data_IF_544646793301
#
_entry.id   IF_544646793301
#
_cell.length_a   1.000
_cell.length_b   1.000
_cell.length_c   1.000
_cell.angle_alpha   90.00
_cell.angle_beta   90.00
_cell.angle_gamma   90.00
#
_symmetry.space_group_name_H-M   'P 1'
#
loop_
_entity.id
_entity.type
_entity.pdbx_description
1 polymer ?
#
# COMPACT_ATOMS: atom_id res chain seq x y z
N UNK A 1 19.74 -32.45 -17.61
CA UNK A 1 19.86 -31.77 -18.82
C UNK A 1 18.24 -31.50 -19.07
N UNK A 2 17.31 -31.31 -18.03
CA UNK A 2 15.99 -30.54 -18.98
C UNK A 2 15.86 -29.54 -17.84
N UNK A 3 16.52 -28.85 -17.02
CA UNK A 3 16.27 -27.51 -16.12
C UNK A 3 17.10 -26.20 -17.20
N UNK A 4 18.28 -26.45 -18.05
CA UNK A 4 18.73 -25.06 -18.70
C UNK A 4 17.58 -24.78 -19.96
N UNK A 5 16.98 -25.79 -20.56
CA UNK A 5 16.08 -25.36 -21.71
C UNK A 5 14.75 -24.16 -21.07
N UNK A 6 14.41 -24.53 -20.15
CA UNK A 6 13.39 -23.81 -19.56
C UNK A 6 13.97 -22.69 -19.06
N UNK A 7 15.04 -22.33 -18.59
CA UNK A 7 15.88 -20.95 -18.56
C UNK A 7 15.95 -20.18 -19.96
N UNK A 8 16.32 -21.08 -20.84
CA UNK A 8 16.47 -20.32 -22.23
C UNK A 8 14.71 -19.81 -23.24
N UNK A 9 13.91 -21.14 -22.79
CA UNK A 9 12.39 -20.46 -23.40
C UNK A 9 12.25 -19.38 -22.90
N UNK A 10 11.58 -19.48 -21.64
CA UNK A 10 11.29 -18.84 -20.76
C UNK A 10 11.04 -17.07 -20.95
N UNK A 11 12.46 -17.06 -21.26
CA UNK A 11 12.43 -15.13 -21.78
C UNK A 11 12.14 -15.06 -23.07
N UNK A 12 12.11 -15.83 -23.94
CA UNK A 12 11.99 -15.80 -25.24
C UNK A 12 10.09 -15.80 -25.12
N UNK A 13 9.45 -16.55 -24.39
CA UNK A 13 8.29 -16.56 -24.27
C UNK A 13 7.52 -15.83 -23.39
N UNK A 14 8.02 -15.15 -22.69
CA UNK A 14 7.79 -13.72 -21.79
C UNK A 14 8.14 -12.56 -22.64
N UNK A 15 8.94 -12.79 -23.61
CA UNK A 15 8.93 -11.29 -24.67
C UNK A 15 8.34 -11.86 -25.84
N UNK A 16 7.75 -12.61 -26.01
CA UNK A 16 7.03 -12.89 -27.48
C UNK A 16 5.43 -13.06 -26.69
N UNK A 17 4.94 -13.24 -25.74
CA UNK A 17 3.99 -12.20 -25.39
C UNK A 17 3.87 -11.01 -24.57
N UNK A 18 4.68 -10.77 -24.03
CA UNK A 18 4.33 -8.70 -23.68
C UNK A 18 4.33 -7.92 -24.65
N UNK A 19 5.54 -8.42 -25.79
CA UNK A 19 5.22 -7.20 -27.09
C UNK A 19 4.23 -7.46 -27.55
N UNK A 20 3.16 -8.27 -27.80
CA UNK A 20 2.41 -8.53 -29.02
C UNK A 20 1.19 -7.76 -28.18
N UNK A 21 1.11 -8.18 -26.50
CA UNK A 21 -0.20 -7.29 -25.76
C UNK A 21 0.30 -6.22 -25.11
N UNK A 22 1.49 -5.33 -25.64
CA UNK A 22 1.99 -4.39 -25.37
C UNK A 22 1.35 -3.72 -26.52
N UNK A 23 1.68 -4.32 -27.74
CA UNK A 23 1.14 -3.35 -29.24
C UNK A 23 -0.31 -3.43 -28.89
N UNK A 24 -0.94 -4.77 -28.52
CA UNK A 24 -2.25 -4.97 -28.91
C UNK A 24 -2.82 -3.74 -27.76
N UNK A 25 -2.45 -3.34 -26.68
CA UNK A 25 -3.57 -2.43 -25.80
C UNK A 25 -3.08 -0.89 -26.86
N UNK A 26 -1.36 -0.84 -27.04
CA UNK A 26 -1.36 0.73 -27.42
C UNK A 26 -1.88 0.87 -28.56
N UNK A 27 -2.31 -0.07 -29.76
CA UNK A 27 -3.59 -0.04 -30.82
C UNK A 27 -5.01 0.17 -30.74
N UNK A 28 -5.13 -0.37 -29.54
CA UNK A 28 -6.66 0.12 -28.73
C UNK A 28 -6.63 1.34 -27.96
N UNK A 29 -5.77 1.41 -27.58
CA UNK A 29 -5.87 2.91 -26.87
C UNK A 29 -4.85 4.49 -27.82
N UNK A 30 -4.88 3.93 -28.88
CA UNK A 30 -4.51 4.89 -30.31
C UNK A 30 -5.83 5.02 -30.75
N UNK A 31 -6.74 3.70 -30.96
CA UNK A 31 -8.55 3.72 -31.75
C UNK A 31 -9.38 4.60 -30.26
N UNK A 32 -8.70 3.84 -29.41
CA UNK A 32 -9.73 5.17 -28.30
C UNK A 32 -9.30 6.59 -28.35
N UNK A 33 -8.31 6.50 -28.42
CA UNK A 33 -7.27 8.48 -28.33
C UNK A 33 -8.88 9.16 -29.64
N UNK A 34 -8.31 8.05 -30.88
CA UNK A 34 -8.87 9.07 -32.28
C UNK A 34 -10.23 8.99 -32.22
N UNK A 35 -11.06 8.41 -31.22
CA UNK A 35 -12.64 8.02 -31.03
C UNK A 35 -12.96 9.48 -30.33
N UNK A 36 -12.06 9.48 -29.03
CA UNK A 36 -12.57 10.02 -27.67
C UNK A 36 -13.00 11.67 -27.25
N UNK A 37 -11.26 12.43 -28.21
CA UNK A 37 -11.66 13.74 -28.17
C UNK A 37 -10.70 14.50 -28.99
N UNK A 38 -10.74 16.08 -29.29
CA UNK A 38 -10.15 16.71 -29.48
C UNK A 38 -8.82 16.89 -29.32
N UNK A 39 -7.81 17.25 -29.96
CA UNK A 39 -6.42 18.14 -29.76
C UNK A 39 -4.98 17.90 -29.20
N UNK A 40 -5.21 17.01 -28.06
CA UNK A 40 -3.75 16.79 -27.54
C UNK A 40 -3.30 15.61 -26.40
N UNK A 41 -3.80 14.24 -26.82
CA UNK A 41 -3.50 13.21 -26.04
C UNK A 41 -1.90 12.64 -26.46
N UNK A 42 -1.19 12.46 -25.80
CA UNK A 42 -0.12 11.81 -25.87
C UNK A 42 -0.46 10.56 -25.98
N UNK A 43 0.00 9.60 -26.83
CA UNK A 43 -0.27 8.43 -26.89
C UNK A 43 0.65 7.72 -25.72
N UNK A 44 0.11 6.58 -25.15
CA UNK A 44 0.74 5.88 -24.10
C UNK A 44 1.93 4.92 -24.83
N UNK A 45 3.36 5.49 -24.76
CA UNK A 45 4.34 4.89 -25.28
C UNK A 45 4.09 3.22 -24.76
N UNK A 46 5.05 2.62 -26.31
CA UNK A 46 5.21 0.87 -26.22
C UNK A 46 5.55 0.78 -24.86
N UNK A 47 7.01 1.41 -24.71
CA UNK A 47 7.52 1.01 -23.64
C UNK A 47 7.08 1.16 -22.02
N UNK A 48 6.52 2.12 -21.90
CA UNK A 48 5.29 1.95 -20.70
C UNK A 48 4.77 1.09 -20.34
N UNK A 49 3.85 0.38 -21.82
CA UNK A 49 2.87 -0.56 -21.42
C UNK A 49 4.11 -1.87 -21.02
N UNK A 50 5.26 -2.17 -22.17
CA UNK A 50 5.48 -3.52 -21.66
C UNK A 50 6.04 -3.18 -20.10
N UNK A 51 6.87 -2.17 -19.45
CA UNK A 51 6.96 -2.33 -18.17
C UNK A 51 5.70 -2.46 -17.11
N UNK A 52 4.75 -1.65 -17.54
CA UNK A 52 3.81 -1.84 -16.79
C UNK A 52 2.72 -2.93 -16.86
N UNK A 53 2.82 -4.08 -17.92
CA UNK A 53 2.26 -5.58 -17.75
C UNK A 53 3.74 -6.39 -17.37
N UNK A 54 5.30 -6.19 -17.85
CA UNK A 54 6.29 -7.12 -17.47
C UNK A 54 6.92 -7.04 -15.64
N UNK A 55 6.59 -5.68 -14.91
CA UNK A 55 7.04 -5.92 -13.64
C UNK A 55 6.05 -6.03 -13.00
N UNK A 56 4.50 -5.73 -13.18
CA UNK A 56 3.73 -6.37 -12.41
C UNK A 56 3.46 -7.99 -12.29
N UNK A 57 3.76 -8.59 -13.75
CA UNK A 57 3.82 -10.02 -13.73
C UNK A 57 5.03 -10.53 -12.78
N UNK A 58 6.32 -9.98 -13.23
CA UNK A 58 7.15 -10.30 -12.14
C UNK A 58 7.30 -10.29 -10.58
N UNK A 59 6.21 -8.75 -10.31
CA UNK A 59 6.27 -8.73 -8.64
C UNK A 59 4.87 -9.96 -8.39
N UNK A 60 4.25 -10.11 -9.31
CA UNK A 60 2.94 -11.26 -8.68
C UNK A 60 3.52 -12.67 -8.50
N UNK A 61 4.48 -13.17 -9.58
CA UNK A 61 5.27 -14.56 -9.59
C UNK A 61 5.96 -14.79 -8.32
N UNK A 62 6.82 -13.45 -8.49
CA UNK A 62 7.52 -13.70 -6.87
C UNK A 62 6.72 -13.57 -5.50
N UNK A 63 6.04 -12.80 -5.49
CA UNK A 63 4.85 -12.61 -4.61
C UNK A 63 4.12 -14.53 -4.28
N UNK A 64 3.57 -15.01 -5.33
CA UNK A 64 3.67 -16.49 -5.62
C UNK A 64 4.91 -17.40 -5.18
N UNK A 65 5.57 -17.42 -5.49
CA UNK A 65 6.94 -18.05 -5.15
C UNK A 65 7.65 -17.73 -3.97
N UNK A 66 7.43 -16.72 -3.21
CA UNK A 66 7.69 -16.57 -1.48
C UNK A 66 6.57 -16.77 -0.87
N UNK A 67 5.35 -17.10 -1.65
CA UNK A 67 3.94 -17.41 -0.46
C UNK A 67 3.69 -16.20 0.37
N UNK A 68 3.65 -15.03 -0.57
CA UNK A 68 3.57 -13.39 -0.14
C UNK A 68 2.03 -13.34 -0.46
N UNK A 69 1.55 -13.92 -1.18
CA UNK A 69 -0.20 -13.93 -1.84
C UNK A 69 -0.09 -14.81 -2.16
N UNK A 70 -1.55 -15.55 -2.22
CA UNK A 70 -2.69 -16.69 -2.92
C UNK A 70 -2.47 -16.05 -4.38
N UNK A 71 -3.06 -17.27 -4.90
CA UNK A 71 -3.79 -17.52 -6.31
C UNK A 71 -4.70 -16.24 -6.47
N UNK A 72 -5.83 -15.85 -5.96
CA UNK A 72 -6.64 -15.15 -5.98
C UNK A 72 -6.31 -13.45 -5.87
N UNK A 73 -5.08 -13.20 -4.56
CA UNK A 73 -4.50 -12.36 -4.26
C UNK A 73 -3.42 -12.30 -5.95
N UNK A 74 -2.85 -12.81 -5.81
CA UNK A 74 -1.85 -12.64 -7.72
C UNK A 74 -2.35 -12.01 -8.57
N UNK A 75 -3.78 -12.64 -8.94
CA UNK A 75 -4.92 -12.28 -10.55
C UNK A 75 -5.25 -10.55 -10.11
N UNK A 76 -6.07 -10.24 -8.55
CA UNK A 76 -6.38 -8.86 -8.24
C UNK A 76 -5.12 -8.07 -8.33
N UNK A 77 -4.28 -8.35 -7.24
CA UNK A 77 -2.49 -7.66 -7.37
C UNK A 77 -2.26 -7.33 -8.48
N UNK A 78 -1.86 -8.15 -9.51
CA UNK A 78 -1.70 -7.69 -11.10
C UNK A 78 -3.04 -6.53 -11.58
N UNK A 79 -3.99 -6.40 -11.80
CA UNK A 79 -5.03 -5.75 -11.89
C UNK A 79 -4.47 -4.16 -11.30
N UNK A 80 -4.43 -4.18 -9.95
CA UNK A 80 -3.74 -3.30 -9.40
C UNK A 80 -2.59 -2.29 -9.93
N UNK A 81 -1.59 -3.24 -9.64
CA UNK A 81 0.00 -2.84 -10.17
C UNK A 81 0.19 -2.17 -11.70
N UNK A 82 -1.09 -2.78 -12.47
CA UNK A 82 -0.71 -2.73 -13.97
C UNK A 82 -1.23 -1.20 -13.85
N UNK A 83 -2.77 -0.81 -12.83
CA UNK A 83 -3.28 0.16 -13.42
C UNK A 83 -2.52 1.53 -12.60
N UNK A 84 -1.56 0.99 -11.57
CA UNK A 84 -0.69 1.74 -10.89
C UNK A 84 0.13 2.39 -11.70
N UNK A 85 1.19 1.34 -12.02
CA UNK A 85 2.22 1.34 -13.02
C UNK A 85 1.81 1.99 -14.25
N UNK A 86 0.55 1.55 -14.69
CA UNK A 86 0.39 2.79 -15.88
C UNK A 86 0.35 4.08 -15.41
N UNK A 87 -0.36 4.43 -14.60
CA UNK A 87 -0.82 6.35 -14.05
C UNK A 87 0.58 6.58 -13.62
N UNK A 88 1.20 5.84 -12.89
CA UNK A 88 2.57 6.64 -12.72
C UNK A 88 3.48 5.40 -12.04
N UNK A 89 4.99 5.33 -12.39
CA UNK A 89 6.24 4.14 -11.63
C UNK A 89 5.63 4.46 -10.33
N UNK A 90 5.85 5.70 -9.53
CA UNK A 90 6.13 6.23 -8.36
C UNK A 90 5.09 5.66 -7.59
N UNK A 91 3.61 4.85 -8.08
CA UNK A 91 2.94 4.67 -7.72
C UNK A 91 2.81 2.91 -7.52
N UNK A 92 3.62 2.27 -8.31
CA UNK A 92 3.67 0.63 -8.80
C UNK A 92 5.29 0.76 -7.62
N UNK A 93 5.74 1.75 -7.68
CA UNK A 93 6.86 1.59 -6.57
C UNK A 93 6.42 1.99 -5.01
N UNK A 94 5.57 2.57 -4.32
CA UNK A 94 4.75 2.76 -3.60
C UNK A 94 4.22 0.84 -3.15
N UNK A 95 3.85 0.38 -3.92
CA UNK A 95 3.05 -0.37 -4.17
C UNK A 95 3.76 -1.69 -3.43
N UNK A 96 4.95 -2.00 -4.46
CA UNK A 96 5.96 -2.33 -4.37
C UNK A 96 6.99 -2.68 -2.83
N UNK A 97 7.53 -1.41 -2.59
CA UNK A 97 7.97 -0.58 -1.17
C UNK A 97 6.90 -1.60 -0.33
N UNK A 98 6.01 -1.33 -0.41
CA UNK A 98 5.07 -2.04 0.75
C UNK A 98 4.35 -3.37 0.86
N UNK A 99 4.77 -3.92 -0.58
CA UNK A 99 4.69 -5.27 -0.72
C UNK A 99 5.92 -5.96 0.16
N UNK A 100 7.04 -5.68 -0.34
CA UNK A 100 8.17 -6.48 -0.22
C UNK A 100 8.54 -5.98 1.37
N UNK A 101 8.16 -4.99 1.83
CA UNK A 101 8.39 -4.07 3.43
C UNK A 101 7.60 -5.33 4.35
N UNK A 102 6.14 -5.06 3.88
CA UNK A 102 5.35 -5.42 4.59
C UNK A 102 5.34 -7.10 4.79
N UNK A 103 5.71 -7.65 4.12
CA UNK A 103 6.26 -9.36 3.65
C UNK A 103 7.01 -9.68 4.25
N UNK A 104 8.22 -9.12 4.78
CA UNK A 104 9.27 -9.26 5.47
C UNK A 104 8.92 -8.95 7.18
N UNK A 105 7.81 -7.84 7.19
CA UNK A 105 7.50 -7.37 8.87
C UNK A 105 6.76 -8.51 9.17
N UNK A 106 5.45 -9.39 8.22
CA UNK A 106 5.11 -10.49 8.39
C UNK A 106 5.67 -11.56 9.02
N UNK A 107 6.96 -11.84 8.20
CA UNK A 107 7.62 -13.04 8.89
C UNK A 107 8.47 -12.91 10.08
N UNK A 108 8.99 -11.26 10.54
CA UNK A 108 9.57 -10.99 11.25
C UNK A 108 9.05 -11.57 12.57
N UNK A 109 9.62 -12.64 13.62
CA UNK A 109 9.56 -13.26 14.57
C UNK A 109 8.15 -13.59 14.73
N UNK A 110 7.36 -14.52 13.88
CA UNK A 110 6.38 -14.77 14.27
C UNK A 110 6.11 -15.84 14.88
N UNK A 111 7.17 -16.62 15.63
CA UNK A 111 6.77 -17.26 16.91
C UNK A 111 6.78 -16.54 17.84
N UNK A 112 7.07 -15.28 18.08
CA UNK A 112 6.57 -14.42 19.40
C UNK A 112 5.13 -14.40 18.96
N UNK A 113 4.61 -13.89 18.17
CA UNK A 113 2.88 -13.84 17.83
C UNK A 113 2.52 -14.80 18.16
N UNK A 114 1.98 -16.22 17.96
CA UNK A 114 2.07 -17.14 18.40
C UNK A 114 1.16 -17.52 19.69
N UNK A 115 1.97 -16.74 20.83
CA UNK A 115 2.26 -17.19 22.25
C UNK A 115 0.95 -15.74 22.63
N UNK A 116 0.72 -15.34 21.70
CA UNK A 116 -0.58 -14.16 22.11
C UNK A 116 -1.66 -14.11 21.16
N UNK A 117 -1.47 -14.61 19.91
CA UNK A 117 -2.63 -14.70 19.16
C UNK A 117 -3.32 -16.51 18.85
N UNK A 118 -4.19 -16.50 18.74
CA UNK A 118 -4.63 -17.87 18.74
C UNK A 118 -4.90 -18.33 17.15
N UNK A 119 -5.50 -17.45 16.40
CA UNK A 119 -5.86 -17.67 15.10
C UNK A 119 -4.36 -17.35 13.84
N UNK A 120 -3.26 -17.26 14.66
CA UNK A 120 -1.75 -17.24 13.66
C UNK A 120 -1.77 -17.90 12.42
N UNK A 121 -2.17 -17.25 11.31
CA UNK A 121 -1.41 -17.75 9.87
C UNK A 121 -0.06 -17.93 9.99
N UNK A 122 0.89 -18.59 9.34
CA UNK A 122 2.16 -18.85 9.32
C UNK A 122 2.14 -18.67 7.87
N UNK A 123 2.80 -17.82 7.66
CA UNK A 123 3.52 -17.05 6.20
C UNK A 123 2.92 -16.10 5.66
N UNK A 124 1.21 -15.67 6.25
CA UNK A 124 0.79 -14.16 5.81
C UNK A 124 0.30 -14.05 4.33
N UNK A 125 0.13 -15.55 3.87
CA UNK A 125 -0.41 -15.44 2.19
C UNK A 125 -1.40 -14.37 2.32
N UNK A 126 -1.70 -13.46 1.60
CA UNK A 126 -2.53 -12.54 0.97
C UNK A 126 -3.69 -13.08 0.05
N UNK A 127 -5.09 -12.73 0.17
CA UNK A 127 -5.97 -13.07 -0.58
C UNK A 127 -6.49 -11.75 -1.61
N UNK A 128 -7.43 -11.87 -2.28
CA UNK A 128 -7.74 -10.99 -3.33
C UNK A 128 -8.20 -9.80 -2.07
N UNK A 129 -9.07 -10.20 -1.12
CA UNK A 129 -9.79 -9.20 -0.30
C UNK A 129 -9.22 -8.22 0.84
N UNK A 130 -7.64 -8.90 1.11
CA UNK A 130 -6.47 -8.12 1.41
C UNK A 130 -6.32 -7.26 0.72
N UNK A 131 -5.99 -7.60 -0.39
CA UNK A 131 -5.43 -6.90 -1.52
C UNK A 131 -6.47 -5.26 -1.78
N UNK A 132 -7.98 -5.76 -2.09
CA UNK A 132 -9.06 -4.76 -2.10
C UNK A 132 -8.67 -3.44 -0.81
N UNK A 133 -8.43 -4.23 0.42
CA UNK A 133 -8.76 -3.16 1.15
C UNK A 133 -7.51 -2.67 1.06
N UNK A 134 -6.42 -3.31 1.22
CA UNK A 134 -5.06 -2.23 1.10
C UNK A 134 -4.54 -1.34 0.00
N UNK A 135 -5.05 -2.22 -1.04
CA UNK A 135 -4.83 -1.34 -2.20
C UNK A 135 -5.37 -0.36 -3.33
N UNK A 136 -7.01 -0.92 -3.14
CA UNK A 136 -8.36 -0.90 -3.69
C UNK A 136 -8.01 0.76 -3.60
N UNK A 137 -8.29 1.23 -2.67
CA UNK A 137 -8.31 2.87 -2.86
C UNK A 137 -6.92 3.69 -3.73
N UNK A 138 -6.04 2.94 -3.53
CA UNK A 138 -5.22 3.67 -3.87
C UNK A 138 -5.09 3.21 -5.59
N UNK A 139 -5.12 2.27 -5.60
CA UNK A 139 -5.71 1.76 -7.67
C UNK A 139 -6.15 2.72 -7.89
N UNK A 140 -7.77 2.90 -7.02
CA UNK A 140 -9.10 3.78 -7.60
C UNK A 140 -8.25 5.16 -7.93
N UNK A 141 -7.56 5.61 -6.93
CA UNK A 141 -6.96 6.95 -7.05
C UNK A 141 -6.11 7.19 -8.08
N UNK A 142 -5.33 5.66 -8.39
CA UNK A 142 -4.19 6.17 -9.77
C UNK A 142 -5.04 6.06 -10.87
N UNK A 143 -6.10 5.25 -10.98
CA UNK A 143 -7.01 5.25 -12.23
C UNK A 143 -7.62 6.18 -12.21
N UNK A 144 -8.13 7.59 -11.43
CA UNK A 144 -8.29 8.78 -11.42
C UNK A 144 -7.28 9.92 -12.18
N UNK A 145 -6.05 9.46 -11.50
CA UNK A 145 -4.81 9.84 -11.87
C UNK A 145 -4.74 9.97 -13.26
N UNK A 146 -4.81 8.47 -13.83
CA UNK A 146 -4.43 8.11 -14.98
C UNK A 146 -5.59 8.96 -15.92
N UNK A 147 -6.87 9.06 -15.66
CA UNK A 147 -8.33 9.62 -16.67
C UNK A 147 -7.92 11.20 -16.80
N UNK A 148 -7.83 11.59 -15.63
CA UNK A 148 -7.77 12.92 -15.27
C UNK A 148 -6.59 14.11 -15.76
N UNK A 149 -5.49 13.38 -15.34
CA UNK A 149 -4.31 13.86 -15.46
C UNK A 149 -3.46 13.03 -16.71
N UNK A 150 -3.65 11.79 -17.31
CA UNK A 150 -3.19 11.03 -17.93
C UNK A 150 -1.73 10.36 -17.32
N UNK A 151 -1.18 9.55 -18.47
CA UNK A 151 0.42 9.07 -17.53
C UNK A 151 1.57 9.77 -17.90
N UNK A 152 2.13 9.38 -16.84
CA UNK A 152 3.38 10.44 -16.46
C UNK A 152 3.71 10.66 -15.45
N UNK A 153 5.22 10.82 -15.06
CA UNK A 153 5.75 10.62 -13.73
C UNK A 153 5.39 12.63 -13.57
N UNK A 154 5.51 12.97 -12.75
CA UNK A 154 4.67 14.63 -12.25
C UNK A 154 5.15 14.90 -10.85
N UNK A 155 6.17 15.79 -10.25
CA UNK A 155 6.46 16.62 -9.46
C UNK A 155 5.17 17.02 -8.94
N UNK A 156 5.11 16.92 -7.57
CA UNK A 156 4.30 17.43 -6.47
C UNK A 156 4.59 18.59 -6.33
N UNK A 157 3.33 19.74 -6.82
CA UNK A 157 3.24 21.34 -7.09
C UNK A 157 1.87 21.36 -6.85
N UNK A 158 1.14 22.04 -5.72
CA UNK A 158 -0.06 22.57 -5.86
C UNK A 158 -0.48 23.41 -6.17
N UNK A 159 0.24 24.64 -6.78
CA UNK A 159 0.23 25.12 -7.58
C UNK A 159 -0.22 25.39 -9.12
N UNK A 160 0.73 24.60 -9.71
CA UNK A 160 0.63 24.31 -10.95
C UNK A 160 -0.46 23.22 -11.91
N UNK A 161 0.25 21.87 -10.36
CA UNK A 161 0.11 21.13 -11.03
C UNK A 161 -1.22 20.01 -9.60
N UNK A 162 -2.21 21.39 -9.57
CA UNK A 162 -3.07 20.43 -8.30
C UNK A 162 -3.22 19.44 -8.16
N UNK A 163 -4.09 18.81 -9.60
CA UNK A 163 -4.71 17.50 -9.60
C UNK A 163 -3.85 16.48 -9.34
N UNK A 164 -2.93 16.15 -10.49
CA UNK A 164 -2.02 15.47 -10.19
C UNK A 164 -1.29 15.35 -8.61
N UNK A 165 -0.97 16.52 -8.37
CA UNK A 165 -0.33 16.64 -7.00
C UNK A 165 -1.31 15.84 -5.46
N UNK A 166 -2.72 16.30 -5.95
CA UNK A 166 -3.45 15.64 -4.90
C UNK A 166 -3.79 14.46 -4.69
N UNK A 167 -3.87 13.62 -6.02
CA UNK A 167 -3.89 12.21 -6.13
C UNK A 167 -2.71 11.75 -6.02
N UNK A 168 -1.24 12.47 -6.41
CA UNK A 168 -0.13 11.78 -6.25
C UNK A 168 -0.31 11.29 -4.69
N UNK A 169 -0.43 12.62 -3.91
CA UNK A 169 -0.21 12.49 -2.12
C UNK A 169 -1.11 11.59 -1.97
N UNK A 170 -2.29 11.26 -2.65
CA UNK A 170 -3.10 10.51 -2.11
C UNK A 170 -3.04 9.08 -2.02
N UNK A 171 -2.34 8.23 -2.90
CA UNK A 171 -2.22 7.45 -3.55
C UNK A 171 -1.02 7.13 -2.50
N UNK A 172 -0.15 7.73 -2.32
CA UNK A 172 1.03 7.61 -1.26
C UNK A 172 0.65 7.56 -0.22
N UNK A 173 0.15 8.62 0.32
CA UNK A 173 -0.87 8.31 2.01
C UNK A 173 -1.53 6.89 2.18
N UNK A 174 -2.38 6.37 0.99
CA UNK A 174 -3.47 5.58 1.40
C UNK A 174 -1.72 4.06 1.80
N UNK A 175 -1.04 4.24 0.77
CA UNK A 175 0.26 2.83 0.92
C UNK A 175 1.06 2.92 2.23
N UNK A 176 1.16 4.43 2.37
CA UNK A 176 1.51 4.69 3.97
C UNK A 176 0.87 4.66 4.97
N UNK A 177 -0.58 4.50 4.65
CA UNK A 177 -1.51 3.87 5.78
C UNK A 177 -1.05 2.75 6.17
N UNK A 178 -1.36 1.30 5.01
CA UNK A 178 -1.54 0.10 5.68
C UNK A 178 0.08 0.06 5.54
N UNK A 179 1.20 0.44 5.00
CA UNK A 179 2.88 0.17 5.49
C UNK A 179 2.73 0.45 7.11
N UNK A 180 2.64 1.83 7.13
CA UNK A 180 2.21 2.14 8.73
C UNK A 180 1.85 1.01 10.01
N UNK A 181 0.84 0.83 9.16
CA UNK A 181 -0.13 0.15 10.56
C UNK A 181 0.50 -1.03 9.95
N UNK A 182 1.13 -1.89 9.58
CA UNK A 182 1.23 -3.36 9.06
C UNK A 182 3.17 -3.48 9.55
N UNK A 183 3.63 -1.95 10.02
CA UNK A 183 4.62 -2.04 10.90
C UNK A 183 4.46 -2.16 11.96
N UNK A 184 3.75 -1.09 12.80
CA UNK A 184 3.29 -0.87 14.54
C UNK A 184 2.88 -2.46 14.48
N UNK A 185 2.00 -3.43 13.68
CA UNK A 185 1.11 -4.46 14.26
C UNK A 185 2.22 -5.47 14.06
N UNK A 186 3.25 -5.82 13.08
CA UNK A 186 4.24 -6.86 12.92
C UNK A 186 5.67 -6.40 13.58
N UNK A 187 6.11 -5.16 13.45
CA UNK A 187 6.96 -5.02 13.94
C UNK A 187 7.22 -4.63 15.55
N UNK A 188 5.93 -3.52 15.63
CA UNK A 188 5.64 -3.12 17.11
C UNK A 188 5.44 -4.01 18.10
N UNK A 189 4.83 -4.81 17.56
CA UNK A 189 4.08 -5.62 19.12
C UNK A 189 5.35 -6.85 19.61
N UNK A 190 6.27 -6.52 18.48
CA UNK A 190 7.66 -7.74 18.89
C UNK A 190 8.99 -7.51 19.32
N UNK A 191 8.54 -5.58 18.98
CA UNK A 191 10.27 -5.14 19.48
C UNK A 191 9.77 -4.72 20.77
N UNK A 192 8.39 -4.06 21.12
CA UNK A 192 7.99 -3.85 22.24
C UNK A 192 8.10 -4.14 23.24
N UNK A 193 8.60 -4.36 24.23
CA UNK A 193 8.82 -4.49 25.84
C UNK A 193 7.37 -4.67 26.62
N UNK A 194 6.74 -3.21 26.30
CA UNK A 194 5.69 -3.01 27.40
C UNK A 194 4.34 -3.65 27.03
N UNK A 195 3.71 -3.28 27.73
CA UNK A 195 2.35 -3.85 27.58
C UNK A 195 1.57 -2.05 26.63
N UNK A 196 0.85 -2.83 25.31
CA UNK A 196 0.31 -1.68 24.82
C UNK A 196 -1.02 -0.64 25.74
N UNK A 197 -1.31 0.64 25.58
CA UNK A 197 -2.61 1.30 25.79
C UNK A 197 -3.50 1.24 24.80
N UNK A 198 -4.39 1.34 25.12
CA UNK A 198 -5.86 1.35 24.15
C UNK A 198 -6.08 3.10 24.14
N UNK A 199 -6.35 3.03 22.55
CA UNK A 199 -6.42 4.25 22.46
C UNK A 199 -7.35 5.57 22.69
N UNK A 200 -8.52 4.76 22.99
CA UNK A 200 -10.06 5.65 23.87
C UNK A 200 -9.89 5.79 25.05
N UNK A 201 -9.25 4.97 25.72
CA UNK A 201 -9.29 4.94 27.18
C UNK A 201 -7.79 5.34 27.99
N UNK A 202 -6.96 5.19 27.39
CA UNK A 202 -5.29 4.97 27.64
C UNK A 202 -4.82 3.92 29.02
N UNK A 203 -5.90 3.07 28.97
CA UNK A 203 -5.70 1.72 30.13
C UNK A 203 -4.59 0.54 29.31
N UNK A 204 -3.78 0.03 30.16
CA UNK A 204 -2.76 -0.98 29.77
C UNK A 204 -3.67 -2.34 29.23
N UNK A 205 -3.49 -2.84 27.64
CA UNK A 205 -4.35 -3.93 27.71
C UNK A 205 -3.45 -4.86 27.43
N UNK A 206 -3.91 -6.41 27.00
CA UNK A 206 -2.83 -7.26 26.45
C UNK A 206 -2.43 -7.43 25.02
N UNK A 207 -1.27 -7.72 24.36
CA UNK A 207 -1.01 -7.34 23.45
C UNK A 207 -1.45 -8.21 22.28
N UNK A 208 -1.89 -7.69 20.92
CA UNK A 208 -2.89 -8.26 20.00
C UNK A 208 -4.36 -7.76 20.28
N UNK A 209 -4.77 -6.61 21.47
CA UNK A 209 -5.84 -6.31 21.59
C UNK A 209 -5.79 -5.23 20.17
N UNK A 210 -6.96 -5.28 19.61
CA UNK A 210 -7.52 -4.02 18.54
C UNK A 210 -7.69 -2.71 19.20
N UNK A 211 -6.77 -1.98 18.43
CA UNK A 211 -6.48 -0.61 19.08
C UNK A 211 -6.30 -0.40 19.64
N UNK A 212 -5.00 -1.10 20.49
CA UNK A 212 -4.26 -1.04 20.91
C UNK A 212 -2.82 -0.34 20.69
N UNK A 213 -2.34 0.66 21.19
CA UNK A 213 -1.39 1.44 20.48
C UNK A 213 -0.02 1.60 21.81
N UNK A 214 0.92 1.35 21.24
CA UNK A 214 2.68 1.55 21.74
C UNK A 214 3.62 2.23 21.11
N UNK A 215 4.12 2.88 22.14
CA UNK A 215 5.35 4.00 21.50
C UNK A 215 5.87 3.67 21.04
N UNK A 216 6.79 2.10 20.61
CA UNK A 216 7.32 1.42 19.61
C UNK A 216 6.84 1.08 18.42
N UNK A 217 5.14 0.83 18.81
CA UNK A 217 4.33 0.65 17.41
C UNK A 217 4.71 2.21 16.54
N UNK A 218 3.81 3.33 17.30
CA UNK A 218 3.87 4.45 16.46
C UNK A 218 5.13 5.26 15.82
N UNK A 219 6.42 4.86 16.74
CA UNK A 219 7.34 5.10 15.21
C UNK A 219 7.72 3.79 14.83
N UNK A 220 7.50 2.95 14.62
CA UNK A 220 7.55 1.78 13.51
C UNK A 220 6.42 2.26 12.64
N UNK A 221 5.02 2.91 12.59
CA UNK A 221 4.04 3.47 11.94
C UNK A 221 4.81 4.52 10.97
N UNK A 222 5.71 5.21 11.76
CA UNK A 222 6.37 6.76 11.02
C UNK A 222 7.12 6.00 10.30
N UNK A 223 8.43 5.52 10.59
CA UNK A 223 9.08 4.59 10.30
C UNK A 223 8.23 4.23 8.38
N UNK A 224 7.15 2.96 8.83
CA UNK A 224 6.61 2.69 7.82
C UNK A 224 6.29 3.66 6.72
N UNK A 225 5.75 4.04 7.22
CA UNK A 225 5.39 5.40 5.91
C UNK A 225 6.13 6.05 5.43
N UNK A 226 7.23 6.84 5.81
CA UNK A 226 8.32 7.38 6.06
C UNK A 226 9.34 6.83 4.59
N UNK A 227 9.43 5.37 4.76
CA UNK A 227 10.01 3.82 3.88
C UNK A 227 9.30 4.52 2.54
N UNK A 228 7.39 4.73 2.69
CA UNK A 228 6.97 5.12 1.32
C UNK A 228 7.25 6.03 0.58
N UNK A 229 7.10 7.35 1.76
CA UNK A 229 7.37 8.50 0.67
C UNK A 229 8.60 8.73 0.49
N UNK A 230 9.70 8.07 0.90
CA UNK A 230 10.77 8.44 0.69
C UNK A 230 11.38 7.50 -0.91
N UNK A 231 10.51 6.72 -1.09
CA UNK A 231 10.18 5.44 -1.98
C UNK A 231 9.65 6.39 -3.67
N UNK A 232 8.65 7.00 -3.08
CA UNK A 232 7.93 8.02 -3.72
C UNK A 232 8.52 9.15 -4.52
N UNK A 233 9.72 9.96 -3.60
CA UNK A 233 10.06 10.84 -3.68
C UNK A 233 11.48 10.09 -4.67
N UNK A 234 12.56 9.39 -3.76
CA UNK A 234 13.39 8.66 -5.26
C UNK A 234 12.72 8.30 -6.76
N UNK A 235 11.33 7.83 -6.94
CA UNK A 235 11.11 7.62 -8.17
C UNK A 235 10.82 8.79 -8.78
N UNK A 236 10.45 10.11 -8.23
CA UNK A 236 10.21 11.36 -9.00
C UNK A 236 11.40 11.97 -9.28
N UNK A 237 12.07 11.56 -8.54
CA UNK A 237 13.59 12.53 -8.37
C UNK A 237 14.92 12.00 -9.80
N UNK A 238 14.65 10.82 -9.96
CA UNK A 238 14.81 9.65 -10.88
C UNK A 238 14.31 9.80 -12.44
N UNK A 239 13.14 9.73 -12.33
CA UNK A 239 11.91 9.79 -13.46
C UNK A 239 11.46 11.05 -14.13
N UNK A 240 11.40 11.92 -13.21
CA UNK A 240 10.91 13.42 -14.04
C UNK A 240 11.94 13.60 -15.02
N UNK A 241 11.76 14.49 -15.48
CA UNK A 241 12.83 15.18 -16.55
C UNK A 241 13.49 16.65 -15.66
N UNK A 242 14.82 16.47 -15.96
CA UNK A 242 15.61 17.49 -15.35
C UNK A 242 15.43 18.96 -14.94
N UNK A 243 14.53 19.31 -15.85
CA UNK A 243 13.94 20.86 -16.66
C UNK A 243 13.47 20.74 -15.52
N UNK A 244 12.07 19.94 -15.52
CA UNK A 244 10.25 19.65 -14.86
C UNK A 244 11.00 20.05 -13.21
N UNK A 245 11.74 18.90 -12.92
CA UNK A 245 11.69 18.79 -11.40
C UNK A 245 12.56 19.92 -11.06
N UNK A 246 13.23 20.73 -11.75
CA UNK A 246 14.34 21.90 -11.30
C UNK A 246 13.60 23.03 -11.37
N UNK A 247 12.48 23.54 -12.25
CA UNK A 247 11.37 24.39 -11.84
C UNK A 247 10.32 23.99 -11.00
N UNK A 248 10.05 22.57 -10.00
CA UNK A 248 9.50 22.44 -9.41
C UNK A 248 9.34 22.92 -8.28
N UNK A 249 8.60 23.06 -6.89
CA UNK A 249 8.58 22.65 -5.67
C UNK A 249 9.66 22.19 -5.00
N UNK A 250 10.29 22.18 -4.08
CA UNK A 250 11.18 21.25 -3.21
C UNK A 250 10.48 19.90 -3.36
N UNK A 251 11.02 18.82 -3.37
CA UNK A 251 10.29 17.35 -3.50
C UNK A 251 10.17 16.32 -1.94
N UNK A 252 11.37 16.84 -1.24
CA UNK A 252 12.04 16.01 -0.26
C UNK A 252 10.71 16.20 1.07
N UNK A 253 9.65 17.23 0.83
CA UNK A 253 8.35 16.73 1.91
C UNK A 253 7.64 16.27 1.57
N UNK A 254 7.84 15.17 0.59
CA UNK A 254 7.15 13.59 0.37
C UNK A 254 7.54 12.67 1.57
N UNK A 255 8.69 12.87 2.47
CA UNK A 255 9.53 11.75 2.60
C UNK A 255 8.67 12.11 4.28
N UNK A 256 8.43 13.53 4.74
CA UNK A 256 7.52 13.56 6.00
C UNK A 256 6.27 13.26 5.89
N UNK A 257 5.74 13.70 5.29
CA UNK A 257 4.54 13.14 4.59
C UNK A 257 4.18 11.71 4.53
N UNK A 258 4.81 11.36 3.71
CA UNK A 258 5.23 9.54 4.05
C UNK A 258 4.60 9.08 5.47
N UNK A 259 6.01 9.73 6.24
CA UNK A 259 6.13 9.56 7.65
C UNK A 259 4.82 9.84 8.59
N UNK A 260 3.91 10.89 8.54
CA UNK A 260 2.91 11.30 9.13
C UNK A 260 1.54 10.56 8.63
N UNK A 261 1.58 10.47 7.33
CA UNK A 261 0.45 9.41 6.44
C UNK A 261 0.45 7.94 7.23
N UNK A 262 1.72 7.05 7.53
CA UNK A 262 2.15 6.09 8.09
C UNK A 262 1.04 6.04 9.52
N UNK A 263 1.52 7.25 10.33
CA UNK A 263 1.25 7.59 12.20
C UNK A 263 -0.28 7.62 11.96
N UNK A 264 -1.03 8.55 10.99
CA UNK A 264 -2.26 9.12 11.03
C UNK A 264 -3.00 7.86 11.02
N UNK A 265 -2.35 7.22 9.94
CA UNK A 265 -3.15 5.90 9.25
C UNK A 265 -3.54 4.62 10.68
N UNK A 266 -2.53 4.72 11.26
CA UNK A 266 -2.36 3.96 11.87
C UNK A 266 -3.19 3.94 13.34
N UNK A 267 -3.41 5.20 13.53
CA UNK A 267 -4.22 6.06 14.51
C UNK A 267 -5.79 5.72 14.38
N UNK A 268 -6.09 6.08 13.01
CA UNK A 268 -6.71 6.17 12.49
C UNK A 268 -7.61 4.26 12.82
N UNK A 269 -6.83 3.63 11.99
CA UNK A 269 -7.25 2.09 12.29
C UNK A 269 -7.05 1.72 13.83
N UNK A 270 -6.22 2.09 14.43
CA UNK A 270 -6.21 1.86 16.10
C UNK A 270 -7.63 2.56 16.92
N UNK A 271 -8.13 3.87 16.19
CA UNK A 271 -9.10 4.17 16.45
C UNK A 271 -10.79 3.25 16.55
N UNK A 272 -10.46 3.16 14.60
CA UNK A 272 -11.82 2.16 14.67
C UNK A 272 -11.82 0.39 14.82
N UNK A 273 -10.38 0.07 15.35
CA UNK A 273 -10.53 -1.48 15.92
C UNK A 273 -10.65 -0.89 17.11
N UNK A 274 -10.51 -0.15 18.52
CA UNK A 274 -10.86 -0.07 19.55
C UNK A 274 -12.48 0.31 19.84
N UNK A 275 -12.81 1.02 18.84
CA UNK A 275 -14.33 0.68 19.04
C UNK A 275 -15.36 0.31 18.05
N UNK A 276 -15.12 -0.08 16.93
CA UNK A 276 -15.93 -1.15 16.39
C UNK A 276 -15.47 -2.52 15.91
N UNK A 277 -14.22 -3.06 16.41
CA UNK A 277 -13.72 -4.27 16.07
C UNK A 277 -13.80 -5.10 17.33
N UNK A 278 -14.61 -6.17 18.12
CA UNK A 278 -14.22 -6.35 18.67
C UNK A 278 -13.27 -7.65 19.07
N UNK A 279 -12.32 -7.10 20.71
CA UNK A 279 -11.66 -8.33 21.46
C UNK A 279 -11.97 -8.51 22.52
N UNK A 280 -11.66 -9.71 22.43
CA UNK A 280 -11.57 -10.46 24.45
C UNK A 280 -10.78 -11.33 24.40
N UNK A 281 -10.51 -11.42 25.46
CA UNK A 281 -9.62 -12.61 25.94
C UNK A 281 -9.78 -13.90 26.58
N UNK A 282 -9.40 -15.50 25.78
CA UNK A 282 -10.07 -16.66 26.27
C UNK A 282 -9.12 -17.00 27.66
N UNK A 283 -9.52 -17.82 28.42
CA UNK A 283 -8.83 -18.52 29.71
C UNK A 283 -7.63 -18.72 29.87
N UNK A 284 -6.89 -18.99 28.24
CA UNK A 284 -5.04 -19.42 28.01
C UNK A 284 -4.59 -17.51 27.79
N UNK A 285 -5.50 -16.77 28.20
CA UNK A 285 -5.02 -15.66 27.98
C UNK A 285 -4.11 -14.76 26.52
N UNK A 286 -5.72 -15.93 25.61
CA UNK A 286 -4.77 -15.05 24.19
C UNK A 286 -6.29 -14.31 23.83
N UNK A 287 -5.37 -13.24 23.01
CA UNK A 287 -6.48 -12.30 22.04
C UNK A 287 -7.67 -13.01 21.04
N UNK A 288 -8.80 -13.27 21.15
CA UNK A 288 -9.57 -13.27 19.99
C UNK A 288 -10.45 -12.44 19.63
N UNK A 289 -11.13 -12.58 18.19
CA UNK A 289 -11.89 -11.47 17.70
C UNK A 289 -13.17 -12.03 17.62
N UNK A 290 -13.75 -13.09 18.62
CA UNK A 290 -15.16 -13.30 18.31
C UNK A 290 -15.85 -13.47 19.72
N UNK A 291 -16.86 -13.22 20.02
CA UNK A 291 -17.29 -13.21 21.76
C UNK A 291 -17.78 -15.29 21.51
N UNK A 292 -17.77 -15.78 22.90
CA UNK A 292 -17.67 -16.81 23.18
C UNK A 292 -17.95 -17.46 24.21
N UNK A 293 -18.19 -18.49 24.69
CA UNK A 293 -18.32 -18.88 26.40
C UNK A 293 -16.70 -18.97 26.54
N UNK A 294 -16.80 -17.93 28.07
CA UNK A 294 -15.68 -18.00 29.06
C UNK A 294 -14.46 -16.64 28.09
N UNK A 295 -14.95 -15.78 26.98
CA UNK A 295 -14.20 -15.50 26.64
C UNK A 295 -14.58 -13.82 27.70
N UNK A 296 -13.47 -12.91 28.15
CA UNK A 296 -13.43 -11.92 28.56
C UNK A 296 -13.33 -10.76 27.48
N UNK A 297 -14.69 -10.07 27.68
CA UNK A 297 -14.33 -8.44 27.18
C UNK A 297 -13.28 -7.70 26.97
N UNK A 298 -12.89 -6.97 25.92
CA UNK A 298 -11.98 -6.25 26.28
C UNK A 298 -12.33 -4.87 25.84
N UNK A 299 -12.42 -4.15 24.61
CA UNK A 299 -12.69 -3.43 23.61
C UNK A 299 -13.48 -4.00 22.06
N UNK A 300 -14.60 -2.55 21.82
CA UNK A 300 -14.94 -2.63 20.77
C UNK A 300 -16.08 -3.54 20.52
N UNK A 301 -17.06 -3.46 19.58
CA UNK A 301 -18.04 -4.50 19.10
C UNK A 301 -17.74 -4.73 18.13
N UNK A 302 -18.43 -5.89 17.28
CA UNK A 302 -18.13 -7.26 16.67
C UNK A 302 -19.02 -6.24 15.38
N UNK A 303 -18.63 -5.20 14.55
CA UNK A 303 -19.40 -4.11 13.46
C UNK A 303 -18.36 -4.75 12.59
N UNK A 304 -17.26 -4.20 12.47
CA UNK A 304 -15.79 -4.39 11.42
C UNK A 304 -14.95 -5.41 11.74
N UNK A 305 -14.65 -5.82 10.45
CA UNK A 305 -13.21 -6.89 10.86
C UNK A 305 -12.07 -6.52 10.26
N UNK A 306 -10.74 -7.07 10.17
CA UNK A 306 -9.77 -5.92 10.01
C UNK A 306 -9.42 -5.83 8.38
N UNK A 307 -10.08 -5.95 7.92
CA UNK A 307 -10.72 -5.97 6.22
C UNK A 307 -10.68 -4.67 6.07
N UNK A 308 -12.35 -4.64 6.58
CA UNK A 308 -12.84 -3.46 6.72
C UNK A 308 -12.26 -2.03 7.07
N UNK A 309 -11.69 -2.56 8.32
CA UNK A 309 -10.61 -1.17 9.07
C UNK A 309 -9.79 -0.88 8.26
N UNK A 310 -8.60 -1.49 7.89
CA UNK A 310 -7.84 -1.31 6.99
C UNK A 310 -8.38 -0.71 5.41
N UNK A 311 -9.81 -0.85 5.25
CA UNK A 311 -9.94 -0.10 4.13
C UNK A 311 -10.14 1.24 4.14
N UNK A 312 -11.22 1.14 5.46
CA UNK A 312 -11.32 2.79 5.73
C UNK A 312 -10.61 3.38 6.44
N UNK A 313 -9.62 3.30 6.70
CA UNK A 313 -8.57 4.07 7.33
C UNK A 313 -7.44 4.18 6.39
N UNK A 314 -7.49 3.62 5.02
CA UNK A 314 -6.63 4.03 3.57
C UNK A 314 -7.27 5.17 2.70
N UNK A 315 -8.90 5.17 3.04
CA UNK A 315 -10.18 6.14 2.44
C UNK A 315 -9.18 7.24 3.20
N UNK A 316 -9.92 7.25 4.35
CA UNK A 316 -9.60 8.54 5.34
C UNK A 316 -8.34 9.12 5.08
N UNK A 317 -7.04 8.42 5.28
CA UNK A 317 -6.01 8.82 4.91
C UNK A 317 -6.17 9.24 3.82
N UNK A 318 -6.05 8.57 2.55
CA UNK A 318 -5.93 8.95 0.95
C UNK A 318 -6.77 10.45 1.07
N UNK A 319 -7.62 10.88 1.43
CA UNK A 319 -8.57 12.22 1.08
C UNK A 319 -7.88 13.26 2.35
N UNK A 320 -7.49 12.98 3.30
CA UNK A 320 -7.13 14.03 4.46
C UNK A 320 -5.47 14.33 4.17
N UNK A 321 -4.53 13.34 3.55
CA UNK A 321 -2.97 13.30 3.40
C UNK A 321 -2.76 14.88 2.34
N UNK A 322 -3.43 14.01 1.06
CA UNK A 322 -3.25 15.37 0.08
C UNK A 322 -3.75 16.93 1.06
N UNK A 323 -4.64 17.06 1.33
CA UNK A 323 -5.44 18.21 1.96
C UNK A 323 -3.68 18.91 3.10
N UNK A 324 -3.62 17.70 4.09
CA UNK A 324 -2.92 18.76 4.82
C UNK A 324 -1.13 18.81 4.01
N UNK A 325 -1.13 18.14 3.04
CA UNK A 325 0.32 18.07 2.22
C UNK A 325 -0.09 19.52 1.40
N UNK A 326 -1.09 19.67 0.81
CA UNK A 326 -1.15 21.39 0.58
C UNK A 326 -0.95 22.15 0.91
N UNK A 327 -1.77 22.14 2.59
CA UNK A 327 -1.78 23.16 3.09
C UNK A 327 -0.43 23.65 4.01
N UNK A 328 0.68 22.63 4.29
CA UNK A 328 2.08 22.54 4.75
C UNK A 328 3.13 22.58 3.87
N UNK A 329 2.60 22.31 2.29
CA UNK A 329 3.69 22.20 1.31
C UNK A 329 4.93 23.52 1.61
N UNK A 330 4.47 24.86 1.66
CA UNK A 330 5.06 25.93 1.85
C UNK A 330 5.54 26.45 2.71
N UNK A 331 5.51 25.76 3.69
CA UNK A 331 6.81 25.69 4.69
C UNK A 331 7.86 24.98 4.42
N UNK A 332 7.93 24.19 3.71
CA UNK A 332 9.61 23.85 3.12
C UNK A 332 9.73 24.63 1.88
#
# INVERSE_FOLDING_TARGET
MQESTIYNILPVLLCGLSVPLSMFMWIGNVAYSKIASDGSNSVIPPTRWLFSVLVPILLMVYGLKRKGVNKSGAAFGLVCAVILSISSHAFLACLAAFFFSSSRATKFRGHAKRKFEEDFKEGGQRNWAQVICNAGMATQLALLYLLDCGYGERPIDFVNLYRSSWLGVAVMGSFACCNGDTWASELGTVIGSGDPFLITNRKRVPRGTNGAVSFVGLVMSFLGGTLIGLVYFLTIRYTVETNIYQNSPEQWPLIVFGGMAGLLGSLIDSLLGATLQYSGQNERGMIVERPGKHVRHISGVRILDNHSVNLISTILTGIMMPSIAMNLWGMF
#
